data_IF_045775152669
#
_entry.id   IF_045775152669
#
_cell.length_a   1.000
_cell.length_b   1.000
_cell.length_c   1.000
_cell.angle_alpha   90.00
_cell.angle_beta   90.00
_cell.angle_gamma   90.00
#
_symmetry.space_group_name_H-M   'P 1'
#
loop_
_entity.id
_entity.type
_entity.pdbx_description
1 polymer ?
#
# COMPACT_ATOMS: atom_id res chain seq x y z
N UNK A 1 1.49 -22.43 2.21
CA UNK A 1 -0.02 -22.17 3.16
C UNK A 1 -0.26 -21.03 2.76
N UNK A 2 -1.27 -20.35 2.77
CA UNK A 2 -1.80 -18.99 2.35
C UNK A 2 -2.49 -18.43 3.81
N UNK A 3 -2.05 -17.65 4.79
CA UNK A 3 -2.99 -17.55 5.83
C UNK A 3 -3.55 -15.87 5.46
N UNK A 4 -4.69 -16.15 5.96
CA UNK A 4 -5.83 -14.91 5.58
C UNK A 4 -5.85 -14.03 6.55
N UNK A 5 -5.99 -14.59 7.84
CA UNK A 5 -6.26 -13.75 9.29
C UNK A 5 -5.20 -14.05 10.17
N UNK A 6 -5.00 -13.49 11.64
CA UNK A 6 -4.15 -13.73 12.34
C UNK A 6 -4.62 -12.47 13.65
N UNK A 7 -5.17 -13.03 15.30
CA UNK A 7 -5.11 -12.75 15.91
C UNK A 7 -4.18 -11.39 16.59
N UNK A 8 -3.48 -11.76 16.34
CA UNK A 8 -2.33 -11.29 17.40
C UNK A 8 -1.01 -11.09 16.86
N UNK A 9 -1.15 -10.29 15.66
CA UNK A 9 -0.19 -9.54 14.53
C UNK A 9 0.93 -9.19 15.42
N UNK A 10 2.19 -8.76 15.04
CA UNK A 10 3.04 -7.77 15.98
C UNK A 10 2.96 -8.74 17.24
N UNK A 11 2.83 -9.43 17.79
CA UNK A 11 2.66 -10.18 18.98
C UNK A 11 2.82 -11.50 19.39
N UNK A 12 4.01 -12.28 18.64
CA UNK A 12 3.95 -13.57 18.61
C UNK A 12 4.00 -14.41 19.75
N UNK A 13 3.63 -15.62 19.66
CA UNK A 13 4.29 -16.89 20.98
C UNK A 13 5.07 -17.72 20.84
N UNK A 14 5.57 -18.02 21.75
CA UNK A 14 6.59 -19.68 21.15
C UNK A 14 5.64 -20.96 21.68
N UNK A 15 6.78 -21.63 21.39
CA UNK A 15 6.46 -22.94 21.49
C UNK A 15 5.48 -23.26 23.28
N UNK A 16 4.25 -23.94 23.41
CA UNK A 16 3.83 -24.01 24.58
C UNK A 16 2.60 -23.01 24.95
N UNK A 17 2.46 -22.10 24.07
CA UNK A 17 1.65 -21.16 24.16
C UNK A 17 0.25 -21.87 24.36
N UNK A 18 -0.54 -21.33 24.76
CA UNK A 18 -2.09 -22.09 25.41
C UNK A 18 -3.14 -20.69 24.16
N UNK A 19 -4.16 -21.31 23.79
CA UNK A 19 -5.71 -20.66 23.59
C UNK A 19 -6.39 -21.46 24.58
N UNK A 20 -7.00 -20.29 25.73
CA UNK A 20 -7.87 -20.92 26.52
C UNK A 20 -9.25 -19.85 26.50
N UNK A 21 -10.44 -20.80 26.93
CA UNK A 21 -11.35 -20.10 27.23
C UNK A 21 -11.83 -20.30 28.19
N UNK A 22 -11.75 -19.09 29.28
CA UNK A 22 -12.08 -19.30 30.80
C UNK A 22 -13.73 -19.16 31.39
N UNK A 23 -13.62 -19.54 32.96
CA UNK A 23 -15.06 -19.47 32.93
C UNK A 23 -15.29 -18.03 33.20
N UNK A 24 -14.97 -17.08 33.03
CA UNK A 24 -15.23 -15.70 33.07
C UNK A 24 -15.51 -15.17 31.43
N UNK A 25 -15.90 -16.22 30.55
CA UNK A 25 -16.07 -15.86 29.23
C UNK A 25 -15.39 -15.40 28.54
N UNK A 26 -13.29 -15.74 28.84
CA UNK A 26 -13.13 -14.82 27.83
C UNK A 26 -11.71 -15.77 26.80
N UNK A 27 -12.17 -15.44 26.09
CA UNK A 27 -10.83 -16.15 25.32
C UNK A 27 -9.37 -15.38 24.86
N UNK A 28 -8.35 -15.89 25.72
CA UNK A 28 -7.22 -15.52 25.66
C UNK A 28 -6.28 -16.57 24.80
N UNK A 29 -5.18 -15.96 24.35
CA UNK A 29 -4.18 -16.15 24.16
C UNK A 29 -2.95 -16.31 25.06
N UNK A 30 -2.30 -16.95 25.36
CA UNK A 30 -1.30 -16.57 26.43
C UNK A 30 0.19 -17.30 26.05
N UNK A 31 1.53 -16.62 25.68
CA UNK A 31 2.48 -17.24 26.19
C UNK A 31 2.66 -18.24 27.22
N UNK A 32 3.82 -19.14 26.77
CA UNK A 32 4.49 -20.22 27.34
C UNK A 32 5.27 -19.47 28.90
N UNK A 33 5.10 -18.30 28.60
CA UNK A 33 6.01 -17.38 30.23
C UNK A 33 4.34 -17.06 30.96
N UNK A 34 3.63 -17.37 30.16
CA UNK A 34 2.11 -16.87 30.67
C UNK A 34 1.52 -15.77 30.12
N UNK A 35 2.18 -14.72 29.49
CA UNK A 35 2.28 -13.53 28.89
C UNK A 35 1.22 -13.53 27.79
N UNK A 36 0.07 -12.79 28.27
CA UNK A 36 -1.28 -12.68 27.47
C UNK A 36 -0.67 -11.72 25.76
N UNK A 37 -0.54 -13.12 25.01
CA UNK A 37 -0.02 -12.17 23.78
C UNK A 37 -1.47 -11.89 22.87
N UNK A 38 -2.80 -11.78 23.44
CA UNK A 38 -4.20 -11.23 22.56
C UNK A 38 -5.10 -12.10 23.73
N UNK A 39 -6.34 -11.02 23.30
CA UNK A 39 -7.66 -11.50 23.69
C UNK A 39 -8.86 -10.69 23.82
N UNK A 40 -10.14 -11.62 23.90
CA UNK A 40 -11.36 -11.01 23.37
C UNK A 40 -11.79 -9.51 24.22
N UNK A 41 -11.30 -9.68 25.66
CA UNK A 41 -11.55 -8.48 26.68
C UNK A 41 -13.23 -8.80 26.84
N UNK A 42 -13.51 -10.23 26.88
CA UNK A 42 -15.17 -10.22 27.34
C UNK A 42 -15.21 -10.86 28.85
N UNK A 43 -13.95 -10.52 29.13
CA UNK A 43 -14.17 -11.18 30.79
C UNK A 43 -15.32 -10.98 31.63
N UNK A 44 -16.26 -11.48 32.36
CA UNK A 44 -17.37 -11.07 33.19
C UNK A 44 -18.66 -10.72 32.41
N UNK A 45 -18.99 -10.76 30.84
CA UNK A 45 -19.97 -10.23 30.14
C UNK A 45 -21.00 -10.78 30.07
N UNK A 46 -21.02 -12.21 30.90
CA UNK A 46 -21.65 -13.28 30.39
C UNK A 46 -21.94 -13.98 29.55
N UNK A 47 -20.61 -14.13 28.69
CA UNK A 47 -20.22 -15.04 27.36
C UNK A 47 -20.16 -16.26 27.97
N UNK A 48 -21.13 -17.48 28.19
CA UNK A 48 -21.22 -18.76 28.21
C UNK A 48 -20.90 -19.97 26.85
N UNK A 49 -20.48 -19.24 25.93
CA UNK A 49 -19.92 -20.23 24.57
C UNK A 49 -18.93 -19.54 24.05
N UNK A 50 -18.47 -19.77 22.77
CA UNK A 50 -17.88 -19.41 21.82
C UNK A 50 -18.78 -19.89 20.34
N UNK A 51 -19.36 -19.02 19.75
CA UNK A 51 -19.87 -19.29 18.24
C UNK A 51 -18.98 -18.56 17.91
N UNK A 52 -18.47 -19.30 16.46
CA UNK A 52 -18.38 -18.75 14.99
C UNK A 52 -19.34 -18.43 14.27
N UNK A 53 -19.65 -17.03 14.36
CA UNK A 53 -19.92 -16.26 13.59
C UNK A 53 -18.91 -15.92 12.50
N UNK A 54 -19.49 -15.42 11.28
CA UNK A 54 -18.75 -14.30 10.44
C UNK A 54 -18.50 -12.77 10.94
N UNK A 55 -18.19 -12.85 12.45
CA UNK A 55 -17.66 -11.70 12.86
C UNK A 55 -16.34 -11.44 13.13
N UNK A 56 -15.11 -12.72 12.98
CA UNK A 56 -14.15 -12.60 12.32
C UNK A 56 -13.85 -11.05 11.00
N UNK A 57 -14.70 -11.18 10.38
CA UNK A 57 -14.59 -10.69 9.00
C UNK A 57 -14.57 -8.90 9.54
N UNK A 58 -14.88 -8.71 10.77
CA UNK A 58 -14.76 -7.46 11.37
C UNK A 58 -13.47 -6.83 11.76
N UNK A 59 -12.65 -7.30 11.42
CA UNK A 59 -10.96 -6.92 12.09
C UNK A 59 -10.11 -7.70 10.97
N UNK A 60 -10.03 -7.21 10.08
CA UNK A 60 -9.45 -7.58 8.99
C UNK A 60 -7.64 -7.03 8.94
N UNK A 61 -6.51 -7.76 8.63
CA UNK A 61 -5.51 -7.29 9.02
C UNK A 61 -4.68 -6.78 7.42
N UNK A 62 -4.09 -7.83 6.24
CA UNK A 62 -3.63 -7.11 5.14
C UNK A 62 -4.63 -7.93 3.88
N UNK A 63 -5.87 -8.44 4.47
CA UNK A 63 -6.60 -9.39 3.48
C UNK A 63 -7.93 -8.81 3.74
N UNK A 64 -8.37 -8.81 2.31
CA UNK A 64 -10.08 -8.93 2.67
C UNK A 64 -10.53 -10.34 1.49
N UNK A 65 -11.64 -10.58 2.26
CA UNK A 65 -12.23 -12.34 1.94
C UNK A 65 -13.40 -11.42 1.05
N UNK A 66 -13.65 -12.69 0.11
CA UNK A 66 -15.47 -12.49 0.05
C UNK A 66 -16.24 -12.63 0.53
N UNK A 67 -17.33 -10.89 0.56
CA UNK A 67 -18.11 -11.06 1.47
C UNK A 67 -17.20 -10.09 2.67
N UNK A 68 -16.46 -9.58 2.90
CA UNK A 68 -15.98 -8.76 3.61
C UNK A 68 -16.10 -7.17 2.98
N UNK A 69 -16.22 -6.69 4.08
CA UNK A 69 -16.24 -4.94 3.28
C UNK A 69 -15.18 -4.51 4.69
N UNK A 70 -14.99 -2.92 3.77
CA UNK A 70 -14.33 -2.07 4.47
C UNK A 70 -15.40 -1.13 4.66
N UNK A 71 -15.42 -0.49 5.93
CA UNK A 71 -16.87 0.10 6.13
C UNK A 71 -16.67 1.25 6.92
N UNK A 72 -17.19 1.95 7.18
CA UNK A 72 -17.76 3.85 8.45
C UNK A 72 -18.28 2.32 9.77
N UNK A 73 -17.43 2.84 10.80
CA UNK A 73 -18.34 2.03 12.08
C UNK A 73 -17.84 0.74 12.28
N UNK A 74 -16.39 0.46 11.31
CA UNK A 74 -15.81 -1.04 11.42
C UNK A 74 -14.23 -0.84 10.99
N UNK A 75 -14.15 -2.22 10.28
CA UNK A 75 -12.68 -1.72 9.36
C UNK A 75 -12.52 -0.74 8.90
N UNK A 76 -11.79 -0.02 8.41
CA UNK A 76 -11.68 1.18 7.58
C UNK A 76 -10.38 0.85 6.50
N UNK A 77 -9.81 -0.18 6.62
CA UNK A 77 -8.32 -0.35 6.36
C UNK A 77 -7.51 -1.44 6.30
N UNK A 78 -6.89 -1.87 5.18
CA UNK A 78 -5.56 -2.93 5.39
C UNK A 78 -4.31 -2.57 5.44
N UNK A 79 -3.14 -3.34 6.15
CA UNK A 79 -1.83 -2.89 6.34
C UNK A 79 -1.68 -3.92 5.89
N UNK A 80 -0.17 -3.62 5.15
CA UNK A 80 0.69 -4.83 4.93
C UNK A 80 1.26 -5.42 5.70
N UNK A 81 2.47 -6.41 5.94
CA UNK A 81 2.88 -7.24 6.27
C UNK A 81 4.56 -6.43 7.04
N UNK A 82 5.56 -6.64 7.83
CA UNK A 82 6.37 -6.00 7.74
C UNK A 82 7.39 -6.56 6.45
N UNK A 83 7.35 -8.10 6.94
CA UNK A 83 8.33 -8.87 5.92
C UNK A 83 7.64 -10.49 5.74
N UNK A 84 8.36 -10.93 5.28
CA UNK A 84 7.75 -12.38 5.20
C UNK A 84 8.37 -12.99 6.32
N UNK A 85 9.22 -12.94 7.37
CA UNK A 85 9.65 -13.05 8.40
C UNK A 85 9.34 -12.78 9.47
N UNK A 86 8.39 -11.43 9.56
CA UNK A 86 8.55 -10.86 10.52
C UNK A 86 6.92 -10.40 10.39
N UNK A 87 5.97 -10.84 11.43
CA UNK A 87 4.54 -10.66 11.59
C UNK A 87 4.48 -9.58 11.77
N UNK A 88 4.87 -8.07 11.62
CA UNK A 88 4.23 -7.03 12.22
C UNK A 88 3.72 -5.93 11.06
N UNK A 89 3.55 -4.81 11.31
CA UNK A 89 2.56 -3.96 10.49
C UNK A 89 3.78 -3.53 9.64
N UNK A 90 3.60 -3.23 8.09
CA UNK A 90 4.48 -2.57 7.66
C UNK A 90 4.26 -1.63 7.19
N UNK A 91 4.90 -1.42 6.12
CA UNK A 91 4.96 0.32 5.61
C UNK A 91 3.70 0.32 4.51
N UNK A 92 2.90 -0.24 4.12
CA UNK A 92 1.87 -0.31 3.38
C UNK A 92 0.80 -0.46 3.82
N UNK A 93 -0.40 0.63 3.48
CA UNK A 93 -1.94 0.19 3.87
C UNK A 93 -2.89 1.18 2.69
N UNK A 94 -4.07 -0.06 2.47
CA UNK A 94 -4.85 0.71 1.88
C UNK A 94 -5.93 0.64 2.77
N UNK A 95 -6.52 2.21 2.53
CA UNK A 95 -7.77 2.85 3.29
C UNK A 95 -8.54 3.77 2.77
N UNK A 96 -9.99 3.07 3.60
CA UNK A 96 -10.92 3.88 2.97
C UNK A 96 -11.37 5.33 3.32
N UNK A 97 -11.03 6.39 2.57
CA UNK A 97 -11.79 7.87 3.23
C UNK A 97 -12.84 8.34 2.52
N UNK A 98 -13.94 9.15 2.88
CA UNK A 98 -14.91 9.48 2.45
C UNK A 98 -15.02 9.06 1.15
N UNK A 99 -14.35 9.39 0.24
CA UNK A 99 -14.67 9.64 -1.25
C UNK A 99 -13.88 8.98 -2.25
N UNK A 100 -12.75 8.14 -1.77
CA UNK A 100 -12.00 7.20 -2.16
C UNK A 100 -11.38 6.30 -1.41
N UNK A 101 -10.61 5.36 -2.19
CA UNK A 101 -9.61 4.31 -1.84
C UNK A 101 -8.43 4.46 -2.26
N UNK A 102 -7.66 4.60 -0.76
CA UNK A 102 -6.58 5.22 -1.01
C UNK A 102 -5.52 4.44 -0.41
N UNK A 103 -4.61 4.03 -1.46
CA UNK A 103 -2.65 3.76 -0.70
C UNK A 103 -2.12 4.36 -0.39
N UNK A 104 -1.61 4.07 0.67
CA UNK A 104 -0.32 4.48 1.67
C UNK A 104 0.93 4.13 1.79
N UNK A 105 1.95 5.22 1.55
CA UNK A 105 3.16 4.53 2.07
C UNK A 105 3.65 5.45 3.34
N UNK A 106 3.92 4.30 3.96
CA UNK A 106 4.45 4.76 5.19
C UNK A 106 6.20 4.90 5.51
N UNK A 107 6.47 6.55 5.41
CA UNK A 107 8.16 5.97 5.49
C UNK A 107 8.45 6.42 7.10
N UNK A 108 9.20 5.43 7.46
CA UNK A 108 10.29 6.11 8.71
C UNK A 108 10.55 7.67 8.66
N UNK A 109 11.47 8.00 7.20
CA UNK A 109 11.78 9.35 7.12
C UNK A 109 10.76 10.51 7.20
N UNK A 110 9.94 10.41 7.10
CA UNK A 110 8.24 11.02 6.81
C UNK A 110 7.49 11.55 8.34
N UNK A 111 7.54 12.26 8.73
CA UNK A 111 6.24 12.89 9.23
C UNK A 111 4.58 12.17 8.79
N UNK A 112 4.28 12.47 7.79
CA UNK A 112 3.36 11.73 7.19
C UNK A 112 3.09 10.64 6.09
N UNK A 113 2.58 9.93 6.24
CA UNK A 113 2.30 8.85 5.01
C UNK A 113 1.62 9.59 3.92
N UNK A 114 2.56 9.41 2.36
CA UNK A 114 2.11 9.76 1.11
C UNK A 114 1.37 8.58 0.32
N UNK A 115 0.38 9.08 -0.60
CA UNK A 115 -0.17 9.04 -1.43
C UNK A 115 0.41 8.63 -2.51
N UNK A 116 0.39 7.08 -3.14
CA UNK A 116 1.02 6.53 -4.27
C UNK A 116 0.27 6.26 -4.86
N UNK A 117 -1.25 5.86 -4.37
CA UNK A 117 -2.66 5.10 -5.36
C UNK A 117 -3.50 5.83 -5.01
N UNK A 118 -5.21 6.32 -5.82
CA UNK A 118 -6.13 6.61 -4.94
C UNK A 118 -7.14 5.81 -6.49
N UNK A 119 -8.11 5.86 -5.78
CA UNK A 119 -9.32 4.99 -6.42
C UNK A 119 -10.70 6.27 -6.12
N UNK A 120 -11.17 7.02 -7.32
CA UNK A 120 -11.93 7.98 -6.51
C UNK A 120 -13.91 7.06 -7.03
N UNK A 121 -14.39 7.19 -5.78
CA UNK A 121 -15.77 7.02 -5.51
C UNK A 121 -16.47 7.23 -6.65
N UNK A 122 -16.39 8.33 -7.21
CA UNK A 122 -17.60 9.52 -7.72
C UNK A 122 -17.86 10.09 -6.72
N UNK A 123 -19.62 10.67 -7.54
CA UNK A 123 -19.73 12.25 -6.77
C UNK A 123 -21.17 11.88 -6.35
N UNK A 124 -21.25 10.19 -5.88
CA UNK A 124 -22.41 9.94 -5.58
C UNK A 124 -22.23 10.12 -3.90
N UNK A 125 -21.82 11.28 -3.38
CA UNK A 125 -22.28 10.99 -2.18
C UNK A 125 -20.83 10.50 -1.10
N UNK A 126 -20.87 10.07 0.11
CA UNK A 126 -19.88 9.69 0.53
C UNK A 126 -19.74 8.16 0.83
N UNK A 127 -18.45 7.88 0.31
CA UNK A 127 -18.18 6.13 0.59
C UNK A 127 -18.31 5.72 1.88
N UNK A 128 -19.74 4.25 2.12
CA UNK A 128 -19.85 3.94 3.15
C UNK A 128 -19.05 2.66 3.61
N UNK A 129 -18.64 2.00 1.97
CA UNK A 129 -18.62 0.28 2.46
C UNK A 129 -17.90 0.31 1.44
N UNK A 130 -16.52 -0.69 0.97
CA UNK A 130 -16.36 -1.56 -0.02
C UNK A 130 -15.89 -2.46 0.35
N UNK A 131 -16.66 -3.26 -0.30
CA UNK A 131 -16.94 -4.69 -0.62
C UNK A 131 -16.55 -5.76 -1.45
N UNK A 132 -15.74 -7.10 -1.05
CA UNK A 132 -14.99 -7.94 -2.00
C UNK A 132 -15.90 -8.79 -2.68
N UNK A 133 -16.56 -8.67 -3.60
CA UNK A 133 -17.96 -9.26 -4.38
C UNK A 133 -17.02 -10.77 -5.40
N UNK A 134 -18.07 -11.88 -4.97
CA UNK A 134 -18.04 -12.67 -6.29
C UNK A 134 -19.10 -13.31 -6.71
N UNK A 135 -19.80 -12.71 -8.17
CA UNK A 135 -20.98 -13.24 -8.77
C UNK A 135 -20.63 -13.97 -9.95
N UNK A 136 -21.48 -14.71 -10.37
CA UNK A 136 -21.25 -15.33 -11.59
C UNK A 136 -21.40 -14.28 -12.47
N UNK A 137 -20.87 -14.34 -13.57
CA UNK A 137 -20.43 -13.63 -14.38
C UNK A 137 -21.95 -13.63 -16.02
N UNK A 138 -22.50 -12.38 -16.07
CA UNK A 138 -23.86 -11.90 -16.84
C UNK A 138 -23.60 -12.96 -18.24
N UNK A 139 -22.59 -13.28 -18.80
CA UNK A 139 -22.25 -14.24 -20.38
C UNK A 139 -22.12 -15.55 -20.06
N UNK A 140 -21.44 -16.02 -19.04
CA UNK A 140 -20.83 -17.25 -18.60
C UNK A 140 -21.42 -17.68 -17.01
N UNK A 141 -21.92 -18.93 -17.67
CA UNK A 141 -22.29 -19.21 -16.12
C UNK A 141 -21.46 -19.71 -15.50
N UNK A 142 -20.05 -20.30 -15.88
CA UNK A 142 -19.39 -20.99 -15.44
C UNK A 142 -18.15 -20.32 -15.27
N UNK A 143 -18.03 -18.92 -15.45
CA UNK A 143 -17.16 -17.80 -15.00
C UNK A 143 -17.70 -16.95 -13.87
N UNK A 144 -16.96 -16.41 -13.08
CA UNK A 144 -16.99 -15.49 -11.67
C UNK A 144 -16.31 -13.91 -12.44
N UNK A 145 -17.22 -13.07 -11.96
CA UNK A 145 -16.91 -11.65 -11.97
C UNK A 145 -16.15 -11.39 -10.49
N UNK A 146 -14.93 -11.25 -9.97
CA UNK A 146 -14.78 -10.87 -8.74
C UNK A 146 -14.49 -9.09 -8.84
N UNK A 147 -15.52 -7.93 -7.43
CA UNK A 147 -15.52 -6.80 -8.42
C UNK A 147 -15.08 -6.30 -6.45
N UNK A 148 -14.64 -5.38 -6.16
CA UNK A 148 -14.14 -4.31 -5.22
C UNK A 148 -15.85 -3.12 -5.25
N UNK A 149 -16.35 -3.72 -4.47
CA UNK A 149 -17.93 -3.11 -5.30
C UNK A 149 -18.10 -1.94 -3.62
N UNK A 150 -18.46 -0.43 -4.59
CA UNK A 150 -18.77 1.27 -4.02
C UNK A 150 -20.14 1.31 -3.38
N UNK A 151 -20.24 1.38 -1.73
CA UNK A 151 -21.68 1.99 -2.20
C UNK A 151 -22.27 2.98 -2.41
N UNK A 152 -21.23 3.91 -3.42
CA UNK A 152 -21.55 4.74 -4.48
C UNK A 152 -21.89 4.43 -5.37
N UNK A 153 -22.06 2.84 -5.49
CA UNK A 153 -22.27 2.48 -6.98
C UNK A 153 -21.71 1.66 -7.98
N UNK A 154 -20.31 2.66 -7.89
CA UNK A 154 -18.93 2.29 -8.53
C UNK A 154 -18.61 0.97 -8.43
N UNK A 155 -18.00 -0.05 -9.22
CA UNK A 155 -17.28 -1.19 -8.61
C UNK A 155 -16.29 -1.20 -9.80
N UNK A 156 -15.19 -1.77 -9.25
CA UNK A 156 -13.85 -2.28 -9.88
C UNK A 156 -13.66 -3.36 -10.31
N UNK A 157 -13.85 -3.99 -11.42
CA UNK A 157 -13.45 -5.35 -12.33
C UNK A 157 -12.01 -5.70 -11.59
N UNK A 158 -12.28 -6.31 -10.94
CA UNK A 158 -10.37 -7.11 -10.36
C UNK A 158 -10.14 -8.22 -11.07
N UNK A 159 -11.02 -9.37 -11.50
CA UNK A 159 -10.76 -10.05 -12.11
C UNK A 159 -11.67 -10.99 -12.75
N UNK A 160 -12.21 -12.24 -13.85
CA UNK A 160 -12.99 -12.69 -14.42
C UNK A 160 -12.44 -14.15 -14.97
N UNK A 161 -12.02 -15.20 -13.70
CA UNK A 161 -11.80 -16.43 -13.87
C UNK A 161 -12.68 -17.52 -14.61
N UNK A 162 -12.67 -18.33 -15.66
CA UNK A 162 -13.57 -19.20 -16.34
C UNK A 162 -13.88 -20.45 -15.48
N UNK A 163 -14.06 -19.80 -13.71
CA UNK A 163 -14.48 -20.93 -12.95
C UNK A 163 -14.92 -20.03 -11.12
N UNK A 164 -15.43 -21.29 -10.51
CA UNK A 164 -15.91 -20.86 -9.60
C UNK A 164 -15.00 -19.97 -8.56
N UNK A 165 -15.26 -18.70 -8.17
CA UNK A 165 -14.54 -17.75 -7.65
C UNK A 165 -14.61 -17.30 -6.13
N UNK A 166 -15.77 -18.37 -5.75
CA UNK A 166 -16.06 -17.70 -4.56
C UNK A 166 -14.69 -18.07 -3.34
N UNK A 167 -13.68 -18.92 -3.22
CA UNK A 167 -12.63 -19.07 -2.62
C UNK A 167 -11.50 -18.07 -3.10
N UNK A 168 -11.78 -16.63 -3.00
CA UNK A 168 -11.10 -15.73 -3.21
C UNK A 168 -10.39 -14.62 -1.95
N UNK A 169 -10.08 -13.67 -2.12
CA UNK A 169 -9.40 -12.59 -1.45
C UNK A 169 -7.99 -11.71 -1.72
N UNK A 170 -8.08 -10.28 -1.41
CA UNK A 170 -7.91 -9.29 -1.83
C UNK A 170 -6.71 -9.06 -0.90
N UNK A 171 -5.81 -8.61 -1.29
CA UNK A 171 -4.58 -8.78 -0.05
C UNK A 171 -3.55 -7.42 -0.58
N UNK A 172 -3.12 -6.63 0.34
CA UNK A 172 -2.08 -5.59 0.34
C UNK A 172 -0.72 -6.11 0.75
N UNK A 173 -0.14 -6.42 -0.26
CA UNK A 173 1.67 -7.05 -0.59
C UNK A 173 2.66 -6.15 0.22
N UNK A 174 3.33 -6.97 0.97
CA UNK A 174 4.69 -6.08 1.46
C UNK A 174 5.40 -5.68 0.58
N UNK A 175 5.70 -5.28 -0.60
CA UNK A 175 5.30 -4.70 -1.69
C UNK A 175 4.66 -3.68 -2.40
N UNK A 176 3.51 -3.87 -1.29
CA UNK A 176 2.49 -2.49 -1.57
C UNK A 176 1.55 -2.60 -2.98
N UNK A 177 1.62 -4.07 -3.66
CA UNK A 177 0.83 -4.00 -4.79
C UNK A 177 -0.23 -4.72 -4.02
N UNK A 178 -1.63 -4.53 -4.71
CA UNK A 178 -3.07 -4.98 -4.28
C UNK A 178 -3.17 -6.20 -5.05
N UNK A 179 -3.30 -7.41 -4.44
CA UNK A 179 -3.44 -8.73 -5.25
C UNK A 179 -4.64 -9.45 -4.65
N UNK A 180 -5.11 -10.08 -5.86
CA UNK A 180 -6.06 -10.91 -5.94
C UNK A 180 -5.76 -12.74 -5.96
N UNK A 181 -6.08 -13.33 -4.95
CA UNK A 181 -5.69 -14.85 -5.04
C UNK A 181 -6.67 -15.65 -5.01
N UNK A 182 -7.00 -16.30 -6.08
CA UNK A 182 -7.91 -17.45 -6.14
C UNK A 182 -7.98 -18.65 -6.68
N UNK A 183 -8.43 -19.52 -5.57
CA UNK A 183 -8.49 -21.02 -5.55
C UNK A 183 -9.21 -21.67 -6.46
N UNK A 184 -8.36 -22.19 -7.36
CA UNK A 184 -8.90 -23.22 -8.92
C UNK A 184 -8.97 -24.78 -7.79
N UNK A 185 -10.35 -24.88 -7.62
CA UNK A 185 -10.71 -26.36 -7.21
C UNK A 185 -10.65 -27.70 -8.29
N UNK A 186 -10.73 -27.05 -9.97
CA UNK A 186 -10.05 -28.05 -10.69
C UNK A 186 -9.06 -28.53 -11.01
N UNK A 187 -7.83 -28.11 -10.46
CA UNK A 187 -6.39 -28.86 -10.15
C UNK A 187 -6.08 -28.87 -8.90
N UNK A 188 -5.22 -30.17 -9.37
CA UNK A 188 -4.56 -30.49 -7.94
C UNK A 188 -3.09 -30.29 -7.77
N UNK A 189 -2.68 -28.75 -8.69
CA UNK A 189 -1.36 -28.80 -8.10
C UNK A 189 -1.32 -26.66 -8.90
N UNK A 190 -0.44 -26.09 -7.91
CA UNK A 190 -0.62 -24.62 -8.17
C UNK A 190 -2.64 -24.29 -7.83
N UNK A 191 -3.09 -25.09 -7.03
CA UNK A 191 -4.35 -24.38 -7.44
C UNK A 191 -4.83 -22.58 -6.20
N UNK A 192 -3.77 -22.37 -6.09
CA UNK A 192 -4.03 -20.73 -5.77
C UNK A 192 -3.22 -20.37 -7.17
N UNK A 193 -3.80 -19.33 -7.41
CA UNK A 193 -3.61 -18.60 -8.93
C UNK A 193 -3.56 -17.09 -8.24
N UNK A 194 -2.91 -16.19 -8.36
CA UNK A 194 -3.09 -14.97 -8.62
C UNK A 194 -2.95 -14.27 -9.81
N UNK A 195 -4.64 -14.02 -9.69
CA UNK A 195 -5.73 -13.28 -10.49
C UNK A 195 -5.45 -12.31 -11.39
N UNK A 196 -4.91 -11.05 -10.28
CA UNK A 196 -5.21 -9.87 -10.48
C UNK A 196 -3.86 -9.32 -9.81
N UNK A 197 -2.95 -8.32 -9.98
CA UNK A 197 -2.58 -7.61 -9.47
C UNK A 197 -2.62 -6.17 -9.70
N UNK A 198 -2.85 -5.16 -8.74
CA UNK A 198 -2.37 -3.91 -9.35
C UNK A 198 -1.09 -3.17 -9.22
N UNK A 199 -0.65 -2.65 -10.13
CA UNK A 199 0.78 -2.41 -10.23
C UNK A 199 1.39 -3.56 -11.56
N UNK A 200 0.62 -4.29 -12.09
CA UNK A 200 1.00 -5.39 -12.94
C UNK A 200 2.35 -4.80 -13.97
N UNK A 201 2.92 -5.36 -14.42
CA UNK A 201 3.93 -4.67 -15.32
C UNK A 201 3.30 -4.44 -16.96
N UNK A 202 2.34 -5.27 -17.33
CA UNK A 202 1.02 -5.22 -18.26
C UNK A 202 0.05 -4.74 -17.75
N UNK A 203 -0.41 -4.49 -16.67
CA UNK A 203 -1.11 -4.26 -15.89
C UNK A 203 -1.85 -3.13 -16.11
N UNK A 204 -3.48 -2.47 -16.03
CA UNK A 204 -4.35 -1.35 -15.90
C UNK A 204 -4.70 -1.24 -14.47
N UNK A 205 -5.18 -0.19 -14.16
CA UNK A 205 -4.83 1.30 -14.84
C UNK A 205 -3.48 2.00 -14.74
N UNK A 206 -2.16 1.10 -13.60
CA UNK A 206 -1.11 2.06 -13.67
C UNK A 206 0.19 0.17 -13.02
N UNK A 207 1.65 0.82 -14.11
CA UNK A 207 2.80 -0.06 -14.15
C UNK A 207 3.12 -0.22 -12.81
N UNK A 208 4.49 -0.76 -12.84
CA UNK A 208 5.26 -1.33 -11.58
C UNK A 208 5.88 0.17 -11.20
N UNK A 209 6.28 1.05 -12.28
CA UNK A 209 7.07 2.15 -12.29
C UNK A 209 6.01 3.09 -10.65
N UNK A 210 4.66 3.16 -10.66
CA UNK A 210 4.08 3.66 -9.48
C UNK A 210 4.12 2.83 -7.83
N UNK A 211 4.83 2.34 -7.72
CA UNK A 211 5.11 1.25 -6.73
C UNK A 211 6.25 2.22 -6.01
N UNK A 212 6.00 3.06 -4.87
CA UNK A 212 7.50 3.41 -4.57
C UNK A 212 8.58 2.48 -4.61
N UNK A 213 8.80 1.64 -3.78
CA UNK A 213 10.50 0.59 -4.04
C UNK A 213 10.70 -0.07 -5.14
N UNK A 214 9.82 0.07 -6.35
CA UNK A 214 9.77 -0.91 -7.35
C UNK A 214 11.48 -0.93 -7.89
N UNK A 215 12.26 0.11 -7.85
CA UNK A 215 13.65 -0.10 -8.52
C UNK A 215 14.51 0.94 -7.25
N UNK A 216 14.04 0.21 -5.63
CA UNK A 216 15.00 0.67 -5.06
C UNK A 216 15.04 1.87 -4.05
N UNK A 217 16.12 2.20 -3.54
CA UNK A 217 15.87 3.82 -2.54
C UNK A 217 15.37 5.11 -3.87
N UNK A 218 16.47 4.85 -4.96
CA UNK A 218 16.53 6.18 -5.56
C UNK A 218 16.94 5.65 -6.74
N UNK A 219 15.71 5.00 -8.18
CA UNK A 219 16.00 4.60 -9.38
C UNK A 219 14.85 5.16 -10.30
N UNK A 220 15.45 5.29 -11.38
CA UNK A 220 14.92 6.02 -12.33
C UNK A 220 13.73 4.57 -13.00
N UNK A 221 12.61 4.85 -13.24
CA UNK A 221 11.64 3.39 -13.97
C UNK A 221 10.64 4.02 -14.99
N UNK A 222 11.05 3.13 -16.03
CA UNK A 222 9.87 3.24 -17.70
C UNK A 222 9.41 2.36 -18.17
N UNK A 223 8.62 2.09 -18.48
CA UNK A 223 7.67 0.54 -18.81
C UNK A 223 7.93 -0.47 -18.09
N UNK A 224 7.60 0.25 -16.67
CA UNK A 224 7.68 -1.62 -15.77
C UNK A 224 9.37 -1.79 -15.31
N UNK A 225 10.38 -0.92 -16.00
CA UNK A 225 11.67 -1.22 -16.00
C UNK A 225 12.21 -0.51 -15.42
N UNK A 226 13.83 -0.69 -14.43
CA UNK A 226 14.40 -0.06 -13.82
C UNK A 226 15.92 0.39 -14.64
N UNK A 227 15.47 1.87 -15.23
CA UNK A 227 16.61 1.83 -16.14
C UNK A 227 18.04 2.54 -15.56
N UNK A 228 18.02 3.62 -15.02
CA UNK A 228 19.14 4.30 -14.48
C UNK A 228 18.78 4.54 -12.74
N UNK A 229 20.05 4.76 -12.30
CA UNK A 229 20.63 5.63 -10.96
C UNK A 229 20.69 6.70 -11.24
N UNK A 230 19.90 7.73 -10.81
CA UNK A 230 20.15 9.16 -10.82
C UNK A 230 21.26 9.57 -10.02
N UNK A 231 22.39 10.46 -10.53
CA UNK A 231 23.63 10.71 -9.76
C UNK A 231 23.75 12.19 -9.76
N UNK A 232 24.21 12.90 -9.39
CA UNK A 232 24.46 14.34 -10.01
C UNK A 232 25.31 14.82 -11.02
N UNK A 233 26.19 13.93 -11.72
CA UNK A 233 26.81 13.44 -12.38
C UNK A 233 26.14 13.31 -13.68
N UNK A 234 24.71 12.79 -13.79
CA UNK A 234 23.70 12.47 -14.76
C UNK A 234 23.13 10.78 -14.86
N UNK A 235 23.04 10.25 -15.27
CA UNK A 235 22.41 8.86 -15.30
C UNK A 235 23.34 7.74 -14.95
N UNK A 236 23.51 6.80 -14.56
CA UNK A 236 24.29 6.12 -14.77
C UNK A 236 22.91 4.51 -14.94
N UNK A 237 23.61 3.06 -15.69
CA UNK A 237 23.07 2.15 -15.12
C UNK A 237 22.37 1.39 -14.10
N UNK A 238 21.11 0.91 -13.96
CA UNK A 238 20.24 0.49 -12.76
C UNK A 238 20.99 -0.27 -12.19
N UNK A 239 20.94 -0.18 -10.90
CA UNK A 239 21.74 -1.63 -10.14
C UNK A 239 20.40 -1.62 -8.84
N UNK A 240 20.79 -2.74 -8.07
CA UNK A 240 19.75 -2.62 -6.58
C UNK A 240 20.37 -1.78 -5.69
N UNK A 241 21.68 -1.51 -5.78
CA UNK A 241 22.85 0.17 -5.03
C UNK A 241 22.04 1.08 -5.53
N UNK A 242 21.11 1.40 -6.31
CA UNK A 242 20.87 2.94 -6.30
C UNK A 242 20.42 3.43 -5.14
N UNK A 243 20.82 4.29 -4.91
CA UNK A 243 20.91 5.06 -3.44
C UNK A 243 21.29 6.54 -3.47
N UNK A 244 20.51 7.70 -3.41
CA UNK A 244 20.94 8.74 -3.40
C UNK A 244 21.92 9.16 -2.46
N UNK A 245 22.89 10.42 -2.67
CA UNK A 245 23.87 10.68 -2.29
C UNK A 245 23.62 11.44 -0.45
N UNK A 246 24.60 11.01 -0.05
CA UNK A 246 23.79 11.20 1.04
C UNK A 246 24.12 12.87 1.66
N UNK A 247 22.79 13.48 2.13
CA UNK A 247 22.51 15.21 2.15
C UNK A 247 23.64 15.31 3.33
N UNK A 248 24.02 16.78 2.89
CA UNK A 248 25.01 17.56 4.03
C UNK A 248 24.17 17.21 5.50
N UNK A 249 24.78 17.86 6.64
CA UNK A 249 24.04 18.15 7.83
C UNK A 249 23.18 18.85 8.07
N UNK A 250 21.96 18.61 8.80
CA UNK A 250 21.34 19.95 9.06
C UNK A 250 21.70 20.68 9.62
N UNK A 251 21.18 22.15 8.25
CA UNK A 251 21.65 23.37 8.48
C UNK A 251 22.81 23.99 8.07
N UNK A 252 23.39 22.75 7.30
CA UNK A 252 24.59 22.71 6.32
C UNK A 252 23.97 23.70 5.59
N UNK A 253 25.07 24.91 4.47
CA UNK A 253 24.84 25.47 3.77
C UNK A 253 25.47 25.10 2.31
N UNK A 254 26.08 24.07 2.38
CA UNK A 254 26.88 23.51 1.73
C UNK A 254 26.60 21.98 0.82
N UNK A 255 25.62 22.90 0.12
CA UNK A 255 24.87 21.55 -0.69
C UNK A 255 24.33 22.35 -1.75
N UNK A 256 23.77 21.61 -3.15
CA UNK A 256 22.76 22.34 -4.01
C UNK A 256 21.74 21.34 -4.29
N UNK A 257 21.37 21.33 -5.89
CA UNK A 257 20.35 20.80 -5.72
C UNK A 257 20.92 20.61 -7.45
N UNK A 258 21.06 19.25 -8.30
CA UNK A 258 20.87 18.86 -9.55
C UNK A 258 19.67 18.57 -10.19
N UNK A 259 19.30 19.11 -11.11
CA UNK A 259 17.55 19.00 -11.89
C UNK A 259 17.86 17.06 -12.72
N UNK A 260 16.45 17.02 -12.18
CA UNK A 260 15.92 15.91 -13.31
C UNK A 260 15.13 16.58 -13.94
N UNK A 261 14.82 16.21 -15.49
CA UNK A 261 13.81 16.32 -16.31
C UNK A 261 12.99 15.57 -17.09
N UNK A 262 11.92 16.01 -16.93
CA UNK A 262 10.88 14.43 -17.50
C UNK A 262 10.38 13.35 -16.64
N UNK A 263 10.83 13.77 -15.30
CA UNK A 263 10.49 12.75 -13.81
C UNK A 263 9.35 13.34 -12.42
N UNK A 264 8.93 12.28 -12.28
CA UNK A 264 7.42 12.18 -11.27
C UNK A 264 8.02 11.31 -10.40
N UNK A 265 7.64 11.85 -9.28
CA UNK A 265 7.39 11.13 -8.10
C UNK A 265 6.03 10.10 -7.82
N UNK A 266 5.98 8.98 -7.08
CA UNK A 266 5.12 8.33 -7.43
C UNK A 266 3.86 9.24 -6.73
N UNK A 267 4.31 10.16 -5.77
CA UNK A 267 3.28 10.89 -5.03
C UNK A 267 2.94 11.97 -5.54
N UNK A 268 3.21 12.83 -6.92
CA UNK A 268 3.18 13.92 -7.45
C UNK A 268 1.72 13.77 -8.04
N UNK A 269 1.33 12.14 -8.80
CA UNK A 269 0.03 11.92 -9.48
C UNK A 269 -1.13 12.09 -8.67
N UNK A 270 -0.87 11.64 -7.55
CA UNK A 270 -2.30 11.21 -6.51
C UNK A 270 -2.36 12.23 -5.50
N UNK A 271 -1.16 13.15 -4.95
CA UNK A 271 -1.30 13.98 -4.10
C UNK A 271 -1.64 15.75 -4.68
N UNK A 272 -2.38 16.02 -4.14
CA UNK A 272 -2.29 17.60 -5.16
C UNK A 272 -1.10 18.35 -4.64
N UNK A 273 -0.43 18.61 -3.85
CA UNK A 273 0.84 18.76 -3.77
C UNK A 273 0.28 20.31 -3.04
N UNK A 274 1.56 21.32 -3.01
CA UNK A 274 1.82 22.21 -2.03
C UNK A 274 1.74 23.59 -2.98
N UNK A 275 0.88 24.57 -3.21
CA UNK A 275 0.78 25.62 -4.15
C UNK A 275 -0.63 25.90 -4.74
N UNK A 276 -0.56 26.71 -5.81
CA UNK A 276 0.33 27.76 -6.27
C UNK A 276 1.76 28.28 -6.00
N UNK A 277 2.78 27.69 -6.30
CA UNK A 277 3.80 28.52 -5.88
C UNK A 277 4.89 28.57 -6.85
N UNK A 278 6.09 29.57 -6.50
CA UNK A 278 7.20 29.54 -7.65
C UNK A 278 8.20 28.09 -7.22
N UNK A 279 8.91 27.80 -8.31
CA UNK A 279 9.84 27.01 -8.13
C UNK A 279 10.89 26.69 -6.93
N UNK A 280 11.12 28.10 -6.82
CA UNK A 280 12.83 29.29 -5.61
C UNK A 280 12.23 28.59 -3.93
N UNK A 281 10.08 28.69 -3.97
CA UNK A 281 9.62 28.97 -2.69
C UNK A 281 9.66 27.40 -2.54
N UNK A 282 9.56 26.07 -3.84
CA UNK A 282 9.25 24.91 -3.11
C UNK A 282 10.69 24.31 -2.74
N UNK A 283 11.97 24.93 -3.67
CA UNK A 283 13.06 24.62 -3.19
C UNK A 283 13.58 25.87 -1.65
N UNK A 284 13.09 26.76 -1.51
CA UNK A 284 13.21 26.83 -0.18
C UNK A 284 12.74 26.25 1.21
N UNK A 285 11.59 25.52 0.71
CA UNK A 285 11.01 24.67 1.70
C UNK A 285 10.97 23.77 1.48
N UNK A 286 11.87 22.96 0.66
CA UNK A 286 12.97 21.46 0.97
C UNK A 286 14.04 22.03 1.62
N UNK A 287 14.86 23.33 1.71
CA UNK A 287 15.62 23.58 2.24
C UNK A 287 15.95 24.00 3.52
N UNK A 288 14.65 24.82 4.43
CA UNK A 288 14.12 25.16 5.57
C UNK A 288 14.03 23.39 6.57
N UNK A 289 13.79 22.31 5.26
CA UNK A 289 13.01 21.17 6.37
C UNK A 289 14.89 20.10 6.41
N UNK A 290 15.03 19.48 7.31
CA UNK A 290 16.58 19.00 7.88
C UNK A 290 16.34 17.54 6.78
N UNK A 291 14.81 16.89 7.26
CA UNK A 291 14.37 16.00 6.53
C UNK A 291 14.44 15.53 5.04
N UNK A 292 14.46 16.69 4.02
CA UNK A 292 13.60 16.44 2.39
C UNK A 292 14.98 16.28 2.13
N UNK A 293 15.29 15.14 1.36
CA UNK A 293 16.02 14.68 0.55
C UNK A 293 15.80 15.26 -0.83
N UNK A 294 14.91 16.17 -1.21
CA UNK A 294 14.38 16.74 -2.94
C UNK A 294 13.16 16.82 -2.94
N UNK A 295 12.92 17.79 -3.79
CA UNK A 295 11.58 18.16 -4.15
C UNK A 295 10.94 17.66 -5.53
N UNK A 296 10.13 17.58 -5.92
CA UNK A 296 9.10 17.90 -7.05
C UNK A 296 8.23 18.82 -7.46
N UNK A 297 8.69 19.23 -8.85
CA UNK A 297 7.68 20.40 -9.28
C UNK A 297 7.56 20.07 -10.57
N UNK A 298 5.72 20.72 -11.06
CA UNK A 298 5.09 20.79 -11.85
C UNK A 298 5.49 21.94 -12.53
N UNK A 299 5.51 22.01 -13.35
CA UNK A 299 6.28 24.35 -13.68
C UNK A 299 4.85 24.54 -14.16
N UNK A 300 3.96 23.72 -15.22
CA UNK A 300 2.23 23.98 -15.84
C UNK A 300 1.24 24.21 -14.67
N UNK A 301 1.08 23.27 -13.80
CA UNK A 301 0.57 24.19 -12.65
C UNK A 301 1.05 24.52 -11.48
N UNK A 302 2.39 24.59 -11.39
CA UNK A 302 3.34 25.71 -10.30
C UNK A 302 2.49 24.83 -9.01
N UNK A 303 2.74 23.36 -8.70
CA UNK A 303 2.54 22.53 -7.85
C UNK A 303 4.05 21.96 -7.10
N UNK A 304 4.45 21.72 -5.97
CA UNK A 304 5.47 21.33 -5.28
C UNK A 304 4.78 20.06 -4.32
N UNK A 305 5.94 19.66 -4.51
CA UNK A 305 5.91 17.94 -3.48
C UNK A 305 7.37 17.92 -2.93
N UNK A 306 7.32 17.51 -1.39
CA UNK A 306 8.90 17.42 -0.73
C UNK A 306 8.90 16.10 -0.75
N UNK A 307 9.92 15.32 -1.01
CA UNK A 307 10.29 14.31 -0.75
C UNK A 307 10.97 14.05 0.43
N UNK A 308 10.57 12.62 1.49
CA UNK A 308 11.39 12.45 2.44
C UNK A 308 12.39 11.13 2.41
N UNK A 309 11.86 10.65 1.27
CA UNK A 309 12.50 9.52 0.41
C UNK A 309 12.28 9.81 -0.87
N UNK A 310 13.56 9.08 -1.77
CA UNK A 310 13.54 9.72 -3.58
C UNK A 310 12.72 8.32 -3.85
N UNK A 311 13.19 7.50 -3.69
CA UNK A 311 12.41 5.99 -3.98
C UNK A 311 12.35 6.10 -5.63
N UNK A 312 10.94 5.12 -6.46
CA UNK A 312 11.54 5.04 -7.90
C UNK A 312 10.73 6.28 -8.03
N UNK A 313 11.46 6.65 -8.88
CA UNK A 313 11.08 8.20 -10.23
C UNK A 313 10.41 7.32 -11.65
N UNK A 314 9.72 7.56 -11.69
CA UNK A 314 8.89 7.48 -12.83
C UNK A 314 9.10 8.25 -14.23
N UNK A 315 10.01 7.86 -15.38
CA UNK A 315 10.12 9.00 -16.07
C UNK A 315 8.92 9.05 -16.93
N UNK A 316 8.90 10.49 -17.45
CA UNK A 316 7.27 10.92 -18.20
C UNK A 316 7.92 11.92 -19.32
N UNK A 317 7.54 11.88 -20.38
CA UNK A 317 7.33 12.37 -21.53
C UNK A 317 7.56 14.07 -21.51
N UNK A 318 6.34 14.38 -20.30
CA UNK A 318 6.51 16.23 -20.18
C UNK A 318 7.52 16.49 -19.53
N UNK A 319 8.65 17.07 -20.23
CA UNK A 319 9.80 17.96 -19.01
C UNK A 319 9.21 19.26 -18.22
N UNK A 320 7.84 19.20 -18.04
CA UNK A 320 7.24 19.99 -17.34
C UNK A 320 7.26 19.85 -16.10
N UNK A 321 8.04 18.29 -15.72
CA UNK A 321 8.00 17.82 -14.63
C UNK A 321 9.25 17.07 -14.20
N UNK A 322 9.83 18.16 -12.95
CA UNK A 322 10.84 18.38 -12.93
C UNK A 322 11.33 17.91 -11.51
N UNK A 323 12.85 17.47 -11.25
CA UNK A 323 12.71 16.68 -10.20
C UNK A 323 14.21 17.33 -9.31
N UNK A 324 13.72 17.98 -8.13
CA UNK A 324 15.34 18.25 -7.27
C UNK A 324 15.78 18.28 -6.34
N UNK A 325 17.07 17.18 -6.40
CA UNK A 325 17.45 16.68 -5.86
C UNK A 325 18.50 16.94 -5.07
N UNK A 326 18.39 17.09 -3.48
CA UNK A 326 19.59 17.25 -2.70
C UNK A 326 21.23 17.01 -2.60
N UNK A 327 22.17 17.38 -3.12
CA UNK A 327 23.58 16.75 -3.07
C UNK A 327 24.91 17.40 -2.44
N UNK A 328 25.59 16.99 -1.34
CA UNK A 328 26.91 17.87 -1.39
C UNK A 328 27.58 18.65 -2.11
N UNK A 329 27.83 19.51 -1.58
CA UNK A 329 29.34 20.35 -2.61
C UNK A 329 30.40 19.29 -2.02
N UNK A 330 31.27 18.58 -3.44
CA UNK A 330 31.81 18.76 -3.33
C UNK A 330 33.19 20.00 -2.44
#
# INVERSE_FOLDING_TARGET
>A
MRWVWEANRGNPVRENATLSFGEDGNLVLADADGRVAWQTNTANKGVVGLQLLSNSFDSPTDTLLVGQSLRVGGATRLVSRASQKENSDGAYSLVMESKRLVMYYKSPNSPKPYIYYAFDSGDNGRLQNATLNCAPNGYDDVASDLTLDLSTGNSMILARPKYNSTLSFLRIGIDGSLKMYTYNNKVDYQAWEETYTLFSRDGFPEGECQLPERCGKFGLCEDSQCVACPLPGGLMGWSKFCEPVKPPACGSKNFYYYKLEGVDHSMSKYASGSGAMKEDDCGKKCSSDCKCLGYFYNKDTSKCWIAYDLQTLTKVANSTHVGYIKAPKQ
#
